data_IF_007500586032
#
_entry.id   IF_007500586032
#
_cell.length_a   1.000
_cell.length_b   1.000
_cell.length_c   1.000
_cell.angle_alpha   90.00
_cell.angle_beta   90.00
_cell.angle_gamma   90.00
#
_symmetry.space_group_name_H-M   'P 1'
#
loop_
_entity.id
_entity.type
_entity.pdbx_description
1 polymer ?
#
# COMPACT_ATOMS: atom_id res chain seq x y z
N UNK A 1 -5.21 -3.20 19.89
CA UNK A 1 -5.46 -1.27 20.10
C UNK A 1 -4.92 -0.74 19.02
N UNK A 2 -5.78 0.12 18.23
CA UNK A 2 -5.20 1.31 17.41
C UNK A 2 -4.50 2.56 18.22
N UNK A 3 -4.11 3.13 17.34
CA UNK A 3 -3.67 4.41 18.05
C UNK A 3 -4.49 5.42 17.27
N UNK A 4 -4.48 6.45 17.67
CA UNK A 4 -5.06 7.96 16.46
C UNK A 4 -4.22 9.10 16.98
N UNK A 5 -4.01 9.61 16.34
CA UNK A 5 -3.29 10.69 16.55
C UNK A 5 -3.52 11.78 15.43
N UNK A 6 -4.23 13.11 16.12
CA UNK A 6 -4.53 14.08 15.52
C UNK A 6 -3.23 15.38 15.32
N UNK A 7 -3.00 15.69 14.34
CA UNK A 7 -1.76 17.15 13.81
C UNK A 7 -2.17 18.22 13.73
N UNK A 8 -1.70 18.83 14.63
CA UNK A 8 -1.60 19.81 15.25
C UNK A 8 -2.54 20.83 15.81
N UNK A 9 -3.74 20.47 16.48
CA UNK A 9 -2.52 20.23 17.88
C UNK A 9 -2.03 18.89 18.09
N UNK A 10 -1.06 18.08 18.54
CA UNK A 10 -0.97 16.75 18.90
C UNK A 10 -1.56 16.10 19.59
N UNK A 11 -2.74 15.42 19.61
CA UNK A 11 -3.78 14.68 20.66
C UNK A 11 -3.45 13.66 20.09
N UNK A 12 -3.50 12.29 21.15
CA UNK A 12 -3.08 10.90 20.93
C UNK A 12 -4.15 10.31 21.56
N UNK A 13 -4.83 9.28 21.40
CA UNK A 13 -5.59 8.10 21.63
C UNK A 13 -5.61 7.25 21.56
N UNK A 14 -5.88 5.83 22.33
CA UNK A 14 -5.37 4.54 21.96
C UNK A 14 -7.27 4.36 22.30
N UNK A 15 -7.36 3.62 21.29
CA UNK A 15 -9.44 2.62 20.91
C UNK A 15 -8.90 1.25 20.86
N UNK A 16 -10.07 0.49 21.29
CA UNK A 16 -10.15 -0.71 20.57
C UNK A 16 -10.46 -1.27 19.23
N UNK A 17 -10.44 -2.52 19.10
CA UNK A 17 -10.53 -2.92 17.55
C UNK A 17 -11.99 -2.74 17.65
N UNK A 18 -12.50 -1.62 16.66
CA UNK A 18 -13.97 -1.94 16.23
C UNK A 18 -14.56 -0.97 16.71
N UNK A 19 -13.84 0.11 17.94
CA UNK A 19 -14.66 1.36 18.04
C UNK A 19 -14.23 2.01 16.67
N UNK A 20 -15.02 3.37 16.95
CA UNK A 20 -15.24 4.38 15.77
C UNK A 20 -13.64 5.29 15.88
N UNK A 21 -13.19 5.67 14.69
CA UNK A 21 -12.27 6.67 15.09
C UNK A 21 -12.41 8.25 15.81
N UNK A 22 -11.94 8.72 17.09
CA UNK A 22 -12.72 9.50 17.45
C UNK A 22 -12.55 10.78 16.41
N UNK A 23 -13.18 11.71 16.66
CA UNK A 23 -13.30 12.90 15.82
C UNK A 23 -12.11 13.85 16.37
N UNK A 24 -10.77 13.56 15.99
CA UNK A 24 -10.05 14.89 16.51
C UNK A 24 -9.47 16.32 15.56
N UNK A 25 -9.12 17.21 16.04
CA UNK A 25 -9.38 18.44 15.35
C UNK A 25 -7.81 18.21 14.26
N UNK A 26 -7.65 18.97 12.78
CA UNK A 26 -6.43 19.07 12.32
C UNK A 26 -6.56 17.98 11.61
N UNK A 27 -5.51 17.46 11.04
CA UNK A 27 -4.62 15.85 9.96
C UNK A 27 -5.12 14.80 10.95
N UNK A 28 -5.65 13.52 10.56
CA UNK A 28 -5.92 12.27 11.58
C UNK A 28 -5.16 11.22 11.15
N UNK A 29 -3.89 10.38 11.82
CA UNK A 29 -3.41 9.07 11.85
C UNK A 29 -3.56 8.35 12.30
N UNK A 30 -4.69 7.18 11.50
CA UNK A 30 -4.66 6.05 12.59
C UNK A 30 -4.18 4.50 11.85
N UNK A 31 -3.21 4.08 13.43
CA UNK A 31 -2.37 2.83 12.53
C UNK A 31 -3.09 1.60 13.04
N UNK A 32 -2.27 0.63 12.01
CA UNK A 32 -3.56 -0.95 12.04
C UNK A 32 -3.33 -1.50 13.65
N UNK A 33 -4.12 -2.43 13.42
CA UNK A 33 -4.34 -2.67 15.44
C UNK A 33 -3.23 -3.67 15.50
N UNK A 34 -2.77 -2.99 16.41
CA UNK A 34 -1.61 -3.61 17.87
C UNK A 34 -1.94 -4.51 18.25
N UNK A 35 -1.06 -5.45 19.07
CA UNK A 35 -1.48 -5.86 20.67
C UNK A 35 -0.42 -5.23 21.40
N UNK A 36 -1.20 -4.88 22.70
CA UNK A 36 -0.80 -3.39 23.36
C UNK A 36 0.62 -3.00 23.95
N UNK A 37 1.93 -4.55 23.44
CA UNK A 37 3.01 -4.50 24.06
C UNK A 37 3.44 -3.62 22.91
N UNK A 38 3.31 -3.43 21.31
CA UNK A 38 3.75 -2.88 20.32
C UNK A 38 2.85 -1.30 20.32
N UNK A 39 2.59 -0.84 21.23
CA UNK A 39 2.21 0.61 21.24
C UNK A 39 3.06 1.14 20.91
N UNK A 40 3.90 1.15 20.76
CA UNK A 40 5.58 2.10 20.19
C UNK A 40 5.36 1.63 18.65
N UNK A 41 5.09 0.62 17.82
CA UNK A 41 4.86 1.04 16.53
C UNK A 41 3.64 1.45 16.18
N UNK A 42 2.46 1.29 16.83
CA UNK A 42 1.02 1.72 16.64
C UNK A 42 1.00 3.17 17.00
N UNK A 43 2.36 3.96 17.24
CA UNK A 43 2.16 5.32 17.73
C UNK A 43 2.97 5.42 16.63
N UNK A 44 3.89 4.99 15.87
CA UNK A 44 4.74 5.26 14.65
C UNK A 44 3.63 5.61 13.47
N UNK A 45 3.01 4.31 13.27
CA UNK A 45 2.14 4.51 12.31
C UNK A 45 1.11 5.77 11.96
N UNK A 46 0.59 5.65 13.47
CA UNK A 46 -0.77 6.91 13.11
C UNK A 46 0.27 8.13 13.14
N UNK A 47 1.29 8.63 13.66
CA UNK A 47 2.59 9.69 13.98
C UNK A 47 2.50 9.68 12.37
N UNK A 48 3.15 8.69 11.18
CA UNK A 48 3.41 9.22 10.05
C UNK A 48 1.93 9.48 8.95
N UNK A 49 1.07 8.44 9.52
CA UNK A 49 0.03 8.67 8.79
C UNK A 49 -0.85 10.15 8.75
N UNK A 50 -1.01 10.91 10.50
CA UNK A 50 -1.04 12.31 10.47
C UNK A 50 -0.43 13.13 9.76
N UNK A 51 0.93 13.03 9.76
CA UNK A 51 2.09 14.11 9.03
C UNK A 51 1.67 14.01 7.07
N UNK A 52 1.76 12.69 6.61
CA UNK A 52 1.32 12.14 5.54
C UNK A 52 0.39 12.71 4.80
N UNK A 53 -0.70 12.86 5.85
CA UNK A 53 -2.39 13.60 5.56
C UNK A 53 -1.94 15.19 5.37
N UNK A 54 -1.28 15.70 6.17
CA UNK A 54 -0.66 17.11 6.25
C UNK A 54 -0.05 17.41 4.88
N UNK A 55 0.79 16.42 4.89
CA UNK A 55 1.74 16.51 3.68
C UNK A 55 0.68 16.85 2.23
N UNK A 56 0.59 15.54 1.72
CA UNK A 56 -0.08 15.13 0.63
C UNK A 56 -1.74 15.65 0.91
N UNK A 57 -2.25 17.15 0.25
CA UNK A 57 -3.68 16.65 -0.22
C UNK A 57 -4.32 15.87 -1.04
N UNK A 58 -3.60 14.92 -1.53
CA UNK A 58 -4.69 13.65 -2.53
C UNK A 58 -4.87 12.62 -1.16
N UNK A 59 -4.20 12.76 -0.48
CA UNK A 59 -4.59 11.65 0.85
C UNK A 59 -5.98 12.29 2.06
N UNK A 60 -7.05 11.29 2.50
CA UNK A 60 -7.94 11.95 3.31
C UNK A 60 -7.19 12.53 4.22
N UNK A 61 -8.45 13.31 5.21
CA UNK A 61 -8.08 14.17 6.40
C UNK A 61 -7.63 12.99 7.41
N UNK A 62 -8.64 12.03 7.28
CA UNK A 62 -8.63 11.29 8.20
C UNK A 62 -7.74 9.78 7.43
N UNK A 63 -6.23 9.73 7.91
CA UNK A 63 -5.31 8.49 7.08
C UNK A 63 -5.49 7.51 7.58
N UNK A 64 -5.84 6.55 7.16
CA UNK A 64 -5.31 4.76 7.92
C UNK A 64 -4.04 4.77 7.38
N UNK A 65 -2.89 4.05 8.17
CA UNK A 65 -2.31 3.93 7.72
C UNK A 65 -1.95 2.37 6.69
N UNK A 66 -3.28 1.50 7.13
CA UNK A 66 -3.51 0.60 5.75
C UNK A 66 -3.49 1.13 4.49
N UNK A 67 -3.84 2.13 4.14
CA UNK A 67 -4.54 2.82 2.99
C UNK A 67 -3.53 3.77 2.39
N UNK A 68 -2.22 4.21 2.81
CA UNK A 68 -1.05 5.34 2.08
C UNK A 68 -0.68 4.33 1.53
N UNK A 69 -0.52 3.27 0.92
CA UNK A 69 -0.11 2.94 -0.68
C UNK A 69 1.05 2.50 -0.35
N UNK A 70 1.90 3.24 -1.79
CA UNK A 70 3.19 3.35 -1.48
C UNK A 70 3.82 3.72 -0.39
N UNK A 71 3.64 4.92 0.19
CA UNK A 71 4.31 5.65 1.25
C UNK A 71 4.61 4.63 2.53
N UNK A 72 4.11 3.70 3.11
CA UNK A 72 4.04 2.74 3.75
C UNK A 72 5.46 1.91 3.39
N UNK A 73 5.40 1.44 1.75
CA UNK A 73 7.05 0.95 1.60
C UNK A 73 8.00 1.76 1.32
N UNK A 74 7.76 3.24 1.57
CA UNK A 74 9.10 4.57 1.17
C UNK A 74 9.44 4.67 2.95
N UNK A 75 8.42 4.09 3.60
CA UNK A 75 8.61 4.60 5.11
C UNK A 75 9.44 2.79 5.63
N UNK A 76 9.45 2.19 4.89
CA UNK A 76 9.83 0.27 5.32
C UNK A 76 9.38 -0.51 5.93
N UNK A 77 7.75 -0.34 5.37
CA UNK A 77 6.91 -1.21 5.40
C UNK A 77 7.45 -2.29 4.38
N UNK A 78 7.12 -4.01 4.62
CA UNK A 78 7.63 -4.83 3.79
C UNK A 78 6.77 -5.24 2.34
N UNK A 79 7.34 -5.38 1.18
CA UNK A 79 6.75 -5.22 0.54
C UNK A 79 6.60 -6.96 -0.09
N UNK A 80 6.80 -7.58 0.72
CA UNK A 80 6.19 -9.21 0.93
C UNK A 80 4.55 -9.16 1.04
N UNK A 81 4.00 -8.38 1.69
CA UNK A 81 2.45 -8.16 2.12
C UNK A 81 1.34 -7.51 0.86
N UNK A 82 2.16 -6.76 -0.12
CA UNK A 82 1.79 -5.89 -1.16
C UNK A 82 1.69 -7.50 -2.04
N UNK A 83 2.32 -8.42 -2.46
CA UNK A 83 2.75 -9.01 -3.85
C UNK A 83 2.54 -10.47 -3.07
N UNK A 84 2.33 -10.85 -1.64
CA UNK A 84 1.30 -12.42 -0.97
C UNK A 84 0.26 -12.37 -1.93
N UNK A 85 0.31 -14.04 -2.35
CA UNK A 85 -0.74 -14.73 -2.98
C UNK A 85 -0.15 -14.77 -4.31
N UNK A 86 0.42 -13.69 -5.09
CA UNK A 86 0.94 -13.82 -6.63
C UNK A 86 2.21 -14.63 -6.85
N UNK A 87 1.09 -15.75 -7.99
CA UNK A 87 2.13 -16.96 -8.37
C UNK A 87 3.58 -16.34 -9.10
N UNK A 88 4.54 -17.00 -9.69
CA UNK A 88 5.51 -16.41 -10.24
C UNK A 88 5.29 -15.71 -11.64
N UNK A 89 4.52 -16.39 -12.07
CA UNK A 89 4.07 -15.89 -13.52
C UNK A 89 3.20 -14.72 -13.36
N UNK A 90 2.24 -14.78 -12.78
CA UNK A 90 1.64 -13.15 -12.09
C UNK A 90 1.95 -12.21 -12.03
N UNK A 91 3.37 -12.38 -11.32
CA UNK A 91 4.83 -11.34 -10.46
C UNK A 91 5.21 -10.52 -11.52
N UNK A 92 5.58 -11.97 -12.64
CA UNK A 92 6.10 -11.33 -13.94
C UNK A 92 5.14 -10.56 -15.07
N UNK A 93 4.19 -11.31 -15.02
CA UNK A 93 3.30 -10.44 -16.03
C UNK A 93 3.05 -8.96 -15.38
N UNK A 94 2.92 -8.51 -14.01
CA UNK A 94 2.67 -7.51 -13.53
C UNK A 94 3.87 -6.58 -13.73
N UNK A 95 5.01 -7.16 -13.41
CA UNK A 95 6.21 -6.29 -14.10
C UNK A 95 6.21 -5.97 -15.33
N UNK A 96 6.62 -6.73 -16.62
CA UNK A 96 6.06 -6.12 -17.57
C UNK A 96 5.11 -5.31 -18.16
N UNK A 97 3.87 -5.34 -17.20
CA UNK A 97 2.62 -4.75 -17.88
C UNK A 97 3.10 -2.74 -17.14
N UNK A 98 3.83 -2.86 -16.37
CA UNK A 98 4.37 -1.66 -15.42
C UNK A 98 5.59 -1.24 -15.89
N UNK A 99 6.67 -2.16 -16.23
CA UNK A 99 7.67 -1.48 -17.14
C UNK A 99 7.04 -0.96 -18.59
N UNK A 100 6.26 -1.65 -19.31
CA UNK A 100 5.36 -1.01 -20.58
C UNK A 100 4.63 0.13 -20.25
N UNK A 101 4.61 0.82 -19.36
CA UNK A 101 3.82 1.79 -19.38
C UNK A 101 2.39 2.01 -18.84
N UNK A 102 1.81 0.39 -18.33
CA UNK A 102 0.51 0.11 -18.53
C UNK A 102 0.50 0.17 -20.29
N UNK A 103 0.82 -0.05 -20.71
CA UNK A 103 0.73 -0.37 -22.75
C UNK A 103 0.01 -1.63 -22.58
N UNK A 104 -1.15 -2.12 -22.68
CA UNK A 104 -1.72 -3.73 -22.73
C UNK A 104 -1.62 -4.42 -23.83
N UNK A 105 -0.91 -3.59 -25.34
CA UNK A 105 -0.53 -4.10 -26.65
C UNK A 105 0.81 -4.58 -26.55
N UNK A 106 2.04 -3.84 -26.11
CA UNK A 106 2.99 -4.15 -26.07
C UNK A 106 3.64 -5.38 -24.85
N UNK A 107 2.64 -4.98 -24.00
CA UNK A 107 2.86 -6.19 -22.55
C UNK A 107 2.41 -7.34 -23.11
N UNK A 108 1.24 -7.73 -23.85
CA UNK A 108 0.53 -8.94 -24.63
C UNK A 108 2.17 -9.43 -25.99
N UNK A 109 2.62 -8.34 -26.42
CA UNK A 109 3.48 -8.83 -27.77
C UNK A 109 4.73 -9.45 -26.38
N UNK A 110 4.94 -8.74 -25.82
CA UNK A 110 6.16 -8.87 -24.82
C UNK A 110 6.11 -10.28 -23.70
N UNK A 111 4.91 -11.09 -23.90
CA UNK A 111 4.51 -11.95 -23.31
C UNK A 111 3.74 -12.66 -24.01
N UNK A 112 4.20 -12.70 -24.98
CA UNK A 112 3.30 -13.99 -26.63
C UNK A 112 2.35 -14.27 -25.76
N UNK A 113 1.31 -13.41 -25.31
CA UNK A 113 0.23 -13.39 -25.03
C UNK A 113 -1.06 -12.92 -25.84
N UNK A 114 -2.21 -13.54 -25.62
CA UNK A 114 -3.26 -12.98 -26.25
C UNK A 114 -3.81 -12.12 -25.39
N UNK A 115 -4.88 -10.74 -25.72
CA UNK A 115 -5.20 -9.95 -24.95
C UNK A 115 -6.05 -9.90 -23.97
N UNK A 116 -7.18 -10.97 -24.62
CA UNK A 116 -7.94 -11.55 -23.57
C UNK A 116 -7.27 -12.50 -22.47
N UNK A 117 -6.07 -12.72 -22.62
CA UNK A 117 -5.31 -13.97 -21.31
C UNK A 117 -4.53 -12.77 -20.36
N UNK A 118 -4.26 -11.73 -21.16
CA UNK A 118 -3.54 -10.81 -20.48
C UNK A 118 -4.80 -9.85 -19.46
N UNK A 119 -5.49 -9.40 -19.90
CA UNK A 119 -6.90 -8.91 -19.29
C UNK A 119 -7.33 -9.78 -17.92
N UNK A 120 -7.32 -11.22 -18.39
CA UNK A 120 -7.51 -12.37 -17.31
C UNK A 120 -6.58 -12.42 -16.19
N UNK A 121 -5.18 -11.89 -16.57
CA UNK A 121 -4.39 -12.12 -15.99
C UNK A 121 -4.43 -10.92 -14.72
N UNK A 122 -4.00 -9.70 -15.36
CA UNK A 122 -4.37 -8.54 -14.63
C UNK A 122 -5.54 -8.35 -13.63
N UNK A 123 -6.86 -8.61 -14.14
CA UNK A 123 -8.11 -9.26 -13.27
C UNK A 123 -7.59 -9.80 -11.94
N UNK A 124 -6.99 -11.43 -12.36
CA UNK A 124 -6.41 -12.18 -11.09
C UNK A 124 -5.59 -11.41 -10.20
N UNK A 125 -4.48 -10.45 -10.65
CA UNK A 125 -4.16 -9.54 -9.97
C UNK A 125 -4.71 -8.89 -8.99
N UNK A 126 -5.60 -8.07 -9.36
CA UNK A 126 -6.15 -7.50 -8.47
C UNK A 126 -7.34 -7.84 -7.84
N UNK A 127 -7.49 -9.43 -8.00
CA UNK A 127 -8.66 -9.81 -7.14
C UNK A 127 -7.73 -10.25 -5.71
N UNK A 128 -6.12 -11.10 -6.22
CA UNK A 128 -5.22 -11.68 -5.10
C UNK A 128 -4.62 -10.42 -4.19
N UNK A 129 -4.13 -9.17 -4.87
CA UNK A 129 -3.71 -8.09 -3.96
C UNK A 129 -4.34 -7.37 -4.03
N UNK A 130 -5.50 -7.23 -3.52
CA UNK A 130 -6.62 -6.43 -3.73
C UNK A 130 -6.23 -4.91 -4.29
N UNK A 131 -5.29 -5.07 -5.56
CA UNK A 131 -4.71 -3.63 -5.75
C UNK A 131 -4.98 -3.47 -7.54
N UNK A 132 -6.20 -2.96 -8.02
CA UNK A 132 -6.30 -2.74 -9.62
C UNK A 132 -5.28 -1.91 -9.83
N UNK A 133 -4.37 -2.42 -10.74
CA UNK A 133 -3.26 -2.31 -11.85
C UNK A 133 -4.16 -0.70 -12.69
N UNK A 134 -5.13 -0.69 -12.77
CA UNK A 134 -6.20 0.23 -13.86
C UNK A 134 -5.98 1.61 -12.56
N UNK A 135 -5.46 1.45 -11.33
CA UNK A 135 -5.90 2.70 -10.33
C UNK A 135 -4.08 3.30 -10.05
N UNK A 136 -4.03 4.54 -10.02
CA UNK A 136 -2.62 4.79 -10.25
C UNK A 136 -1.71 4.74 -8.96
N UNK A 137 -2.42 4.80 -7.94
CA UNK A 137 -2.00 4.87 -6.55
C UNK A 137 -1.32 3.39 -6.13
N UNK A 138 -2.80 2.20 -6.79
CA UNK A 138 -2.04 1.30 -6.52
C UNK A 138 -1.10 0.63 -7.93
N UNK A 139 -1.12 0.91 -9.13
CA UNK A 139 -0.21 0.95 -10.01
C UNK A 139 1.54 0.98 -9.20
N UNK A 140 1.65 2.13 -8.49
CA UNK A 140 2.67 2.71 -7.50
C UNK A 140 3.64 1.80 -6.66
N UNK A 141 2.49 1.32 -5.90
CA UNK A 141 2.45 0.36 -4.97
C UNK A 141 2.76 -0.80 -5.00
N UNK A 142 2.50 -1.38 -6.42
CA UNK A 142 2.58 -2.48 -6.99
C UNK A 142 3.78 -2.47 -7.73
N UNK A 143 4.49 -1.24 -8.12
CA UNK A 143 5.86 -1.37 -8.88
C UNK A 143 6.39 -1.00 -7.99
N UNK A 144 6.37 -0.36 -7.44
CA UNK A 144 7.86 -0.14 -5.91
C UNK A 144 7.37 -1.36 -4.76
N UNK A 145 6.75 -2.16 -5.00
CA UNK A 145 7.03 -3.75 -4.03
C UNK A 145 7.82 -4.77 -5.00
N UNK A 146 7.58 -4.30 -6.13
CA UNK A 146 8.12 -5.60 -7.17
C UNK A 146 10.02 -5.30 -6.75
N UNK A 147 9.91 -3.80 -7.07
CA UNK A 147 11.47 -3.55 -7.40
C UNK A 147 12.01 -3.30 -5.91
N UNK A 148 11.32 -3.13 -4.87
CA UNK A 148 11.79 -3.48 -3.29
C UNK A 148 12.26 -5.22 -2.90
N UNK A 149 10.99 -5.99 -3.80
CA UNK A 149 11.47 -7.45 -3.25
C UNK A 149 12.63 -8.29 -3.98
N UNK A 150 12.91 -7.29 -5.01
CA UNK A 150 14.17 -7.57 -5.89
C UNK A 150 15.34 -7.17 -5.07
N UNK A 151 15.36 -6.09 -4.25
CA UNK A 151 16.02 -5.26 -3.67
C UNK A 151 16.52 -6.10 -2.12
N UNK A 152 15.51 -6.54 -1.98
CA UNK A 152 15.96 -7.03 -0.44
C UNK A 152 16.45 -9.11 -0.51
N UNK A 153 16.58 -9.27 -2.26
CA UNK A 153 17.33 -10.19 -2.39
C UNK A 153 18.65 -9.53 -2.84
N UNK A 154 19.26 -9.18 -2.77
CA UNK A 154 20.99 -8.61 -2.68
C UNK A 154 21.43 -8.77 -1.29
N UNK A 155 22.35 -9.83 -1.92
CA UNK A 155 23.22 -10.51 -0.72
C UNK A 155 24.05 -9.12 -0.92
N UNK A 156 24.61 -8.52 0.66
CA UNK A 156 26.03 -7.58 0.80
C UNK A 156 27.02 -8.07 0.17
#
# INVERSE_FOLDING_TARGET
>A
VRVVVGWEPRVVRTVERGEPVPDLAGHVGVSEPHPPERSGAAYQQAVAAAELSALDPSLPRVAHWSELGAYRLLLGDPADGVLAGLSPTLRSTLEVYLDSGCDARATAAALHLHRTSLYYRLGRIAEVTGRDPADGRARLELHLALKLARLARRQP
#
